data_IF_139884500924
#
_entry.id   IF_139884500924
#
_cell.length_a   1.000
_cell.length_b   1.000
_cell.length_c   1.000
_cell.angle_alpha   90.00
_cell.angle_beta   90.00
_cell.angle_gamma   90.00
#
_symmetry.space_group_name_H-M   'P 1'
#
loop_
_entity.id
_entity.type
_entity.pdbx_description
1 polymer ?
#
# COMPACT_ATOMS: atom_id res chain seq x y z
N UNK A 1 -24.80 26.36 -2.66
CA UNK A 1 -25.10 27.85 -2.13
C UNK A 1 -25.40 27.14 -0.91
N UNK A 2 -26.19 26.52 -0.40
CA UNK A 2 -26.68 26.57 1.47
C UNK A 2 -25.29 26.03 1.82
N UNK A 3 -24.43 25.73 1.99
CA UNK A 3 -23.45 25.88 2.34
C UNK A 3 -22.43 26.60 2.53
N UNK A 4 -22.52 27.77 1.63
CA UNK A 4 -21.53 28.97 1.30
C UNK A 4 -22.73 30.06 2.09
N UNK A 5 -23.67 29.88 1.98
CA UNK A 5 -24.90 31.04 2.84
C UNK A 5 -24.01 30.67 4.38
N UNK A 6 -24.20 29.55 5.10
CA UNK A 6 -24.10 28.95 5.90
C UNK A 6 -22.70 29.51 6.93
N UNK A 7 -21.91 29.47 5.77
CA UNK A 7 -20.67 30.04 6.05
C UNK A 7 -20.08 31.10 5.65
N UNK A 8 -20.93 32.02 5.52
CA UNK A 8 -21.20 33.76 5.43
C UNK A 8 -21.83 34.45 6.69
N UNK A 9 -22.72 33.50 7.50
CA UNK A 9 -22.62 33.86 8.74
C UNK A 9 -22.07 32.95 9.76
N UNK A 10 -21.44 32.83 9.50
CA UNK A 10 -20.40 32.17 10.78
C UNK A 10 -19.44 33.16 11.20
N UNK A 11 -19.52 33.18 12.55
CA UNK A 11 -19.06 34.64 13.66
C UNK A 11 -17.94 33.92 14.26
N UNK A 12 -16.72 34.60 14.47
CA UNK A 12 -15.51 34.07 15.23
C UNK A 12 -15.82 33.12 16.40
N UNK A 13 -16.74 33.37 16.89
CA UNK A 13 -17.28 32.66 18.18
C UNK A 13 -17.49 31.31 17.89
N UNK A 14 -18.36 30.91 16.38
CA UNK A 14 -18.57 29.75 16.53
C UNK A 14 -18.21 28.67 16.03
N UNK A 15 -18.69 27.56 16.18
CA UNK A 15 -17.65 26.41 16.32
C UNK A 15 -18.69 25.60 15.58
N UNK A 16 -18.49 25.27 14.04
CA UNK A 16 -18.93 24.86 13.03
C UNK A 16 -18.31 23.39 13.03
N UNK A 17 -18.96 22.09 13.19
CA UNK A 17 -18.52 20.92 12.84
C UNK A 17 -19.31 20.40 11.91
N UNK A 18 -18.03 19.85 11.15
CA UNK A 18 -18.13 19.10 9.58
C UNK A 18 -18.51 17.63 9.59
N UNK A 19 -19.53 17.11 9.29
CA UNK A 19 -19.03 15.65 9.52
C UNK A 19 -18.89 15.18 7.66
N UNK A 20 -17.23 14.32 8.08
CA UNK A 20 -16.85 13.81 6.88
C UNK A 20 -16.71 12.52 7.06
N UNK A 21 -17.29 11.91 6.16
CA UNK A 21 -17.44 10.72 5.40
C UNK A 21 -17.91 10.00 4.05
N UNK A 22 -17.96 8.96 3.93
CA UNK A 22 -18.67 8.58 2.40
C UNK A 22 -20.04 9.07 2.41
N UNK A 23 -20.83 9.29 1.27
CA UNK A 23 -22.01 10.08 1.38
C UNK A 23 -23.11 9.59 1.56
N UNK A 24 -23.26 7.57 1.55
CA UNK A 24 -23.97 6.85 2.31
C UNK A 24 -23.87 7.46 3.76
N UNK A 25 -22.96 7.25 4.80
CA UNK A 25 -23.04 7.66 5.73
C UNK A 25 -23.41 9.14 6.24
N UNK A 26 -23.53 10.18 5.08
CA UNK A 26 -24.04 11.62 5.82
C UNK A 26 -25.26 11.21 5.49
N UNK A 27 -26.06 10.95 4.87
CA UNK A 27 -27.84 10.84 4.36
C UNK A 27 -28.53 9.40 5.23
N UNK A 28 -27.57 8.62 5.78
CA UNK A 28 -28.14 7.32 6.41
C UNK A 28 -28.12 7.50 8.21
N UNK A 29 -29.21 7.40 8.57
CA UNK A 29 -28.84 7.51 10.45
C UNK A 29 -28.64 6.38 10.70
N UNK A 30 -29.13 4.98 10.32
CA UNK A 30 -28.57 4.02 10.88
C UNK A 30 -26.70 3.92 10.72
N UNK A 31 -26.02 4.05 9.59
CA UNK A 31 -25.11 4.13 9.09
C UNK A 31 -24.42 5.30 10.33
N UNK A 32 -24.86 6.36 10.47
CA UNK A 32 -23.82 7.51 10.92
C UNK A 32 -24.73 7.63 11.95
N UNK A 33 -25.02 6.32 12.65
CA UNK A 33 -25.67 6.47 14.35
C UNK A 33 -26.30 7.74 14.64
N UNK A 34 -27.18 8.70 13.79
CA UNK A 34 -27.99 9.87 14.35
C UNK A 34 -26.85 11.28 14.64
N UNK A 35 -25.13 10.83 14.17
CA UNK A 35 -23.97 11.81 15.16
C UNK A 35 -24.71 12.93 14.77
N UNK A 36 -24.88 13.08 13.38
CA UNK A 36 -25.48 14.63 13.12
C UNK A 36 -26.63 15.29 14.66
N UNK A 37 -27.53 14.47 14.66
CA UNK A 37 -28.74 15.02 15.35
C UNK A 37 -28.58 15.13 16.54
N UNK A 38 -27.57 14.44 16.90
CA UNK A 38 -26.74 14.62 18.86
C UNK A 38 -25.32 15.43 18.76
N UNK A 39 -25.15 15.95 17.28
CA UNK A 39 -24.46 17.55 17.51
C UNK A 39 -25.42 18.79 17.78
N UNK A 40 -26.61 18.39 17.00
CA UNK A 40 -27.27 19.92 16.94
C UNK A 40 -27.89 19.77 18.37
N UNK A 41 -28.45 18.65 18.97
CA UNK A 41 -28.86 18.67 20.21
C UNK A 41 -28.57 19.29 21.41
N UNK A 42 -27.25 19.39 20.84
CA UNK A 42 -25.74 20.20 21.67
C UNK A 42 -25.45 21.84 20.59
N UNK A 43 -26.16 22.25 20.53
CA UNK A 43 -26.15 23.91 20.20
C UNK A 43 -25.66 23.55 19.01
N UNK A 44 -24.19 22.62 18.58
CA UNK A 44 -23.55 22.96 17.51
C UNK A 44 -24.15 23.30 16.28
N UNK A 45 -23.76 23.85 15.60
CA UNK A 45 -23.80 24.38 13.67
C UNK A 45 -22.97 22.77 13.48
N UNK A 46 -23.88 22.10 12.36
CA UNK A 46 -23.47 21.13 11.71
C UNK A 46 -23.42 21.46 9.96
N UNK A 47 -21.87 21.52 9.55
CA UNK A 47 -22.21 20.63 7.88
C UNK A 47 -22.08 19.66 7.96
N UNK A 48 -22.25 19.12 6.69
CA UNK A 48 -21.67 17.86 5.96
C UNK A 48 -20.49 17.74 5.00
N UNK A 49 -19.55 17.12 4.51
CA UNK A 49 -18.81 16.91 3.46
C UNK A 49 -19.48 18.23 2.06
N UNK A 50 -20.57 17.57 1.81
CA UNK A 50 -21.55 17.69 0.71
C UNK A 50 -21.40 19.27 0.90
N UNK A 51 -21.60 19.92 1.67
CA UNK A 51 -21.55 21.46 2.19
C UNK A 51 -20.43 22.51 1.56
N UNK A 52 -19.59 21.47 1.46
CA UNK A 52 -18.00 22.14 1.39
C UNK A 52 -18.12 22.16 -0.41
N UNK A 53 -16.85 23.06 -0.96
CA UNK A 53 -16.35 22.82 -2.10
C UNK A 53 -15.33 22.34 -2.59
N UNK A 54 -15.23 20.87 -2.19
CA UNK A 54 -14.22 20.10 -1.70
C UNK A 54 -13.91 19.83 -3.42
N UNK A 55 -14.99 19.58 -4.28
CA UNK A 55 -14.41 19.31 -5.60
C UNK A 55 -13.28 20.33 -6.79
N UNK A 56 -13.82 21.52 -5.92
CA UNK A 56 -12.90 22.64 -6.34
C UNK A 56 -11.31 22.84 -6.02
N UNK A 57 -11.05 21.94 -5.01
CA UNK A 57 -9.73 21.32 -4.58
C UNK A 57 -8.71 20.23 -5.35
N UNK A 58 -7.70 20.44 -5.77
CA UNK A 58 -7.36 19.83 -6.59
C UNK A 58 -5.92 19.27 -5.85
N UNK A 59 -5.83 17.92 -5.81
CA UNK A 59 -5.04 17.22 -4.87
C UNK A 59 -4.16 16.34 -5.49
N UNK A 60 -4.36 16.05 -6.95
CA UNK A 60 -3.00 15.09 -8.16
C UNK A 60 -1.78 15.25 -7.48
N UNK A 61 -1.33 16.86 -7.93
CA UNK A 61 -0.33 17.60 -7.29
C UNK A 61 0.55 17.16 -6.07
N UNK A 62 -0.28 16.65 -5.23
CA UNK A 62 0.32 16.19 -3.68
C UNK A 62 0.38 14.63 -3.66
N UNK A 63 -0.97 14.07 -4.51
CA UNK A 63 -1.77 12.92 -3.98
C UNK A 63 -1.84 12.34 -5.17
N UNK A 64 -0.99 11.73 -6.54
CA UNK A 64 -1.07 11.56 -7.38
C UNK A 64 -1.95 10.13 -7.45
N UNK A 65 -1.83 9.00 -6.88
CA UNK A 65 -2.16 7.90 -6.95
C UNK A 65 -3.51 7.80 -6.26
N UNK A 66 -4.07 8.68 -5.98
CA UNK A 66 -5.11 8.77 -4.82
C UNK A 66 -6.59 8.49 -5.94
N UNK A 67 -6.74 7.31 -6.94
CA UNK A 67 -7.95 7.17 -7.30
C UNK A 67 -9.36 6.84 -6.66
N UNK A 68 -9.35 7.12 -5.35
CA UNK A 68 -11.23 6.74 -4.97
C UNK A 68 -11.64 8.23 -4.66
N UNK A 69 -13.03 8.66 -5.44
CA UNK A 69 -13.51 9.79 -5.62
C UNK A 69 -13.84 10.25 -4.31
N UNK A 70 -14.02 9.10 -3.45
CA UNK A 70 -14.91 9.61 -2.17
C UNK A 70 -13.40 10.24 -1.56
N UNK A 71 -12.29 9.62 -1.26
CA UNK A 71 -11.35 9.65 -0.91
C UNK A 71 -10.69 11.22 -1.26
N UNK A 72 -10.52 11.25 -2.68
CA UNK A 72 -10.23 12.96 -2.91
C UNK A 72 -11.36 13.66 -2.51
N UNK A 73 -12.61 13.81 -2.31
CA UNK A 73 -13.72 14.75 -1.75
C UNK A 73 -13.28 14.53 0.03
N UNK A 74 -13.22 13.69 0.95
CA UNK A 74 -12.47 13.86 2.00
C UNK A 74 -11.72 14.26 2.35
N UNK A 75 -9.95 13.83 1.55
CA UNK A 75 -8.89 14.40 1.71
C UNK A 75 -8.92 16.27 1.44
N UNK A 76 -10.15 16.53 0.54
CA UNK A 76 -10.24 18.19 -0.22
C UNK A 76 -10.94 18.98 1.56
N UNK A 77 -12.46 17.89 1.82
CA UNK A 77 -12.65 18.65 2.69
C UNK A 77 -11.50 18.69 3.57
N UNK A 78 -10.87 18.07 4.15
CA UNK A 78 -9.99 18.08 5.43
C UNK A 78 -9.30 19.48 5.22
N UNK A 79 -8.62 19.99 3.75
CA UNK A 79 -7.77 20.65 3.24
C UNK A 79 -8.75 22.00 3.60
N UNK A 80 -9.84 22.07 3.33
CA UNK A 80 -10.52 23.52 3.41
C UNK A 80 -11.19 23.30 4.82
N UNK A 81 -11.39 22.26 5.65
CA UNK A 81 -10.95 22.71 7.10
C UNK A 81 -9.81 22.97 7.80
N UNK A 82 -8.98 22.18 7.27
CA UNK A 82 -7.67 23.30 7.60
C UNK A 82 -7.74 24.54 8.02
N UNK A 83 -8.11 24.96 7.13
CA UNK A 83 -7.48 26.56 6.31
C UNK A 83 -8.98 27.37 7.12
N UNK A 84 -9.95 27.12 7.39
CA UNK A 84 -10.88 27.80 7.55
C UNK A 84 -10.67 27.53 9.43
N UNK A 85 -10.60 28.84 10.20
CA UNK A 85 -10.05 28.87 11.69
C UNK A 85 -11.98 28.46 12.68
N UNK A 86 -13.18 28.22 12.40
CA UNK A 86 -14.19 28.12 13.01
C UNK A 86 -14.90 26.63 12.33
N UNK A 87 -14.44 26.01 11.35
CA UNK A 87 -14.08 24.69 11.14
C UNK A 87 -13.91 23.50 12.09
N UNK A 88 -14.49 22.15 12.21
CA UNK A 88 -13.75 21.40 12.92
C UNK A 88 -14.41 20.16 12.22
N UNK A 89 -13.91 19.08 11.90
CA UNK A 89 -14.17 18.00 11.06
C UNK A 89 -14.33 16.82 12.54
N UNK A 90 -15.79 16.30 12.02
CA UNK A 90 -16.09 14.92 12.57
C UNK A 90 -15.88 13.84 11.32
N UNK A 91 -14.91 12.85 11.52
CA UNK A 91 -14.66 12.09 10.76
C UNK A 91 -14.52 10.98 11.09
N UNK A 92 -16.24 10.28 10.11
CA UNK A 92 -16.58 9.16 10.59
C UNK A 92 -15.98 8.16 9.73
N UNK A 93 -15.34 7.25 9.96
CA UNK A 93 -15.36 5.85 9.32
C UNK A 93 -15.46 4.31 9.72
N UNK A 94 -15.41 3.65 8.85
CA UNK A 94 -15.88 2.31 8.89
C UNK A 94 -14.82 1.63 9.43
N UNK A 95 -14.92 0.79 10.33
CA UNK A 95 -14.14 -0.31 10.64
C UNK A 95 -13.90 -1.84 9.54
N UNK A 96 -12.56 -1.64 9.79
CA UNK A 96 -11.72 -2.61 8.78
C UNK A 96 -12.20 -2.21 7.11
N UNK A 97 -12.44 -1.18 6.44
CA UNK A 97 -12.20 -0.84 5.57
C UNK A 97 -10.72 -0.17 5.22
N UNK A 98 -10.09 -1.02 4.24
CA UNK A 98 -8.59 -0.77 4.06
C UNK A 98 -8.65 0.54 3.11
N UNK A 99 -9.28 1.39 2.56
CA UNK A 99 -9.40 2.64 1.60
C UNK A 99 -9.18 3.58 2.89
N UNK A 100 -10.41 3.67 3.58
CA UNK A 100 -10.42 4.58 4.78
C UNK A 100 -9.57 4.33 6.12
N UNK A 101 -8.90 3.17 6.11
CA UNK A 101 -7.24 3.00 6.76
C UNK A 101 -6.28 3.88 6.32
N UNK A 102 -5.82 3.66 5.31
CA UNK A 102 -4.79 4.61 3.68
C UNK A 102 -4.83 5.83 3.98
N UNK A 103 -6.31 6.40 3.82
CA UNK A 103 -6.93 7.93 4.00
C UNK A 103 -6.46 8.51 5.39
N UNK A 104 -6.66 7.68 6.39
CA UNK A 104 -6.98 8.21 7.62
C UNK A 104 -4.93 8.81 8.00
N UNK A 105 -4.21 8.62 7.12
CA UNK A 105 -2.80 8.83 7.69
C UNK A 105 -2.51 10.31 6.71
N UNK A 106 -3.07 10.45 5.46
CA UNK A 106 -3.17 11.34 5.29
C UNK A 106 -4.22 12.33 5.60
N UNK A 107 -5.32 12.07 5.94
CA UNK A 107 -6.16 13.01 6.79
C UNK A 107 -5.37 13.91 8.09
N UNK A 108 -4.68 12.79 8.70
CA UNK A 108 -4.42 13.67 9.88
C UNK A 108 -3.37 14.72 9.24
N UNK A 109 -2.58 14.13 8.52
CA UNK A 109 -1.33 14.88 7.71
C UNK A 109 -1.81 15.96 7.51
N UNK A 110 -2.95 16.43 6.63
CA UNK A 110 -3.53 17.62 5.75
C UNK A 110 -3.84 18.20 7.68
N UNK A 111 -4.80 17.39 8.35
CA UNK A 111 -5.33 18.26 9.49
C UNK A 111 -4.06 18.99 11.04
N UNK A 112 -3.05 18.43 10.40
CA UNK A 112 -1.70 18.49 11.36
C UNK A 112 -2.25 18.75 12.77
N UNK A 113 -1.47 19.87 13.31
CA UNK A 113 -1.75 20.62 14.53
C UNK A 113 -3.56 20.77 14.74
N UNK A 114 -4.26 20.93 13.56
CA UNK A 114 -5.97 21.34 14.17
C UNK A 114 -6.99 20.08 14.81
N UNK A 115 -7.36 20.06 16.04
CA UNK A 115 -8.17 19.02 16.35
C UNK A 115 -9.33 19.27 15.23
N UNK A 116 -9.17 17.62 15.69
CA UNK A 116 -10.77 16.83 14.61
C UNK A 116 -11.13 15.38 15.51
N UNK A 117 -11.87 15.25 15.56
CA UNK A 117 -12.50 13.83 16.00
C UNK A 117 -12.94 12.97 14.86
N UNK A 118 -12.30 11.75 15.07
CA UNK A 118 -12.50 10.47 14.45
C UNK A 118 -12.89 9.30 15.25
N UNK A 119 -14.05 8.93 14.47
CA UNK A 119 -15.24 7.95 15.06
C UNK A 119 -15.11 7.07 13.79
N UNK A 120 -15.03 5.24 14.49
CA UNK A 120 -14.87 4.54 14.07
C UNK A 120 -16.46 3.82 14.06
N UNK A 121 -17.10 3.27 12.99
CA UNK A 121 -18.41 2.33 13.27
C UNK A 121 -17.90 1.02 12.76
N UNK A 122 -18.84 0.55 13.82
CA UNK A 122 -18.85 -0.85 13.32
C UNK A 122 -20.28 -1.59 13.95
N UNK A 123 -20.55 -2.89 13.86
CA UNK A 123 -21.58 -3.43 14.14
C UNK A 123 -21.89 -3.79 15.61
N UNK A 124 -20.74 -3.08 16.50
CA UNK A 124 -20.69 -3.36 17.57
C UNK A 124 -20.82 -2.60 18.65
N UNK A 125 -20.92 -0.90 18.38
CA UNK A 125 -20.29 0.45 18.38
C UNK A 125 -21.96 0.92 19.15
N UNK A 126 -21.32 1.21 20.43
CA UNK A 126 -22.22 2.03 21.60
C UNK A 126 -22.76 3.36 21.26
N UNK A 127 -23.80 3.33 20.70
CA UNK A 127 -24.43 5.33 20.75
C UNK A 127 -23.82 5.88 21.95
N UNK A 128 -23.80 5.54 23.12
CA UNK A 128 -23.59 6.35 24.25
C UNK A 128 -21.97 6.25 24.12
N UNK A 129 -20.88 5.34 23.91
CA UNK A 129 -19.84 5.63 23.73
C UNK A 129 -19.52 7.10 22.78
N UNK A 130 -20.03 6.96 21.30
CA UNK A 130 -19.95 8.03 20.57
C UNK A 130 -20.17 9.45 21.06
N UNK A 131 -21.02 9.14 21.66
CA UNK A 131 -21.73 10.36 22.37
C UNK A 131 -20.95 10.91 23.40
N UNK A 132 -20.46 10.12 24.01
CA UNK A 132 -19.21 10.62 25.41
C UNK A 132 -17.93 11.10 24.45
N UNK A 133 -17.80 10.47 23.34
CA UNK A 133 -16.67 11.06 22.58
C UNK A 133 -16.41 12.41 21.84
N UNK A 134 -18.23 12.82 21.31
CA UNK A 134 -18.54 14.18 20.46
C UNK A 134 -18.25 15.01 21.98
N UNK A 135 -18.73 14.84 23.26
CA UNK A 135 -19.05 15.76 24.09
C UNK A 135 -17.20 15.99 24.93
N UNK A 136 -16.70 15.05 24.71
CA UNK A 136 -14.95 15.58 25.10
C UNK A 136 -14.47 16.40 23.95
N UNK A 137 -14.90 15.74 23.24
CA UNK A 137 -14.47 16.86 21.79
C UNK A 137 -14.73 18.33 21.58
N UNK A 138 -16.26 18.49 22.25
CA UNK A 138 -16.53 19.90 22.17
C UNK A 138 -15.48 20.52 23.69
N UNK A 139 -15.62 20.07 24.56
CA UNK A 139 -14.93 20.24 26.08
C UNK A 139 -13.31 20.67 25.16
N UNK A 140 -12.49 19.50 25.01
CA UNK A 140 -11.76 20.17 24.78
C UNK A 140 -11.72 21.05 23.56
N UNK A 141 -11.96 21.70 22.40
CA UNK A 141 -12.58 22.64 21.35
C UNK A 141 -12.84 24.03 22.66
N UNK A 142 -13.29 23.97 23.51
CA UNK A 142 -13.61 25.21 24.56
C UNK A 142 -12.68 25.85 25.28
N UNK A 143 -11.12 24.70 25.64
CA UNK A 143 -10.11 24.72 25.87
C UNK A 143 -9.11 25.47 25.57
N UNK A 144 -9.29 24.70 23.64
CA UNK A 144 -7.97 25.45 23.23
C UNK A 144 -7.87 26.92 22.70
N UNK A 145 -8.92 27.49 23.43
CA UNK A 145 -8.53 29.06 23.47
C UNK A 145 -7.94 29.96 24.67
N UNK A 146 -8.06 28.48 26.04
CA UNK A 146 -7.16 29.30 27.03
C UNK A 146 -5.93 28.84 27.15
N UNK A 147 -5.42 27.40 26.01
CA UNK A 147 -3.79 27.17 25.77
C UNK A 147 -3.21 27.26 24.65
N UNK A 148 -2.37 28.38 25.02
CA UNK A 148 -1.35 28.92 23.93
C UNK A 148 0.15 27.90 24.12
N UNK A 149 0.10 26.73 25.52
CA UNK A 149 1.12 25.80 25.47
C UNK A 149 0.60 24.70 25.86
N UNK A 150 0.74 23.08 25.16
CA UNK A 150 0.53 22.17 25.35
C UNK A 150 -0.65 21.07 25.77
N UNK A 151 -1.31 21.07 24.87
CA UNK A 151 -2.52 19.78 25.25
C UNK A 151 -1.76 18.55 24.11
N UNK A 152 -1.37 17.96 24.76
CA UNK A 152 -0.66 16.15 24.55
C UNK A 152 -2.14 15.57 24.69
N UNK A 153 -2.72 14.96 23.22
CA UNK A 153 -3.90 14.18 23.65
C UNK A 153 -3.45 12.79 22.67
N UNK A 154 -3.98 11.80 23.92
CA UNK A 154 -3.10 10.70 23.89
C UNK A 154 -3.68 9.65 22.71
N UNK A 155 -3.39 9.59 21.51
CA UNK A 155 -3.73 8.97 20.55
C UNK A 155 -3.37 9.00 18.93
N UNK A 156 -3.51 10.89 18.73
CA UNK A 156 -2.85 11.34 17.76
C UNK A 156 -1.88 12.15 17.90
N UNK A 157 -1.00 11.89 18.69
CA UNK A 157 0.47 12.81 19.01
C UNK A 157 1.49 11.45 18.31
N UNK A 158 1.40 10.64 17.84
CA UNK A 158 2.90 9.74 17.20
C UNK A 158 2.97 10.30 15.79
N UNK A 159 1.76 11.03 14.81
CA UNK A 159 1.98 11.21 13.73
C UNK A 159 2.44 12.46 13.54
N UNK A 160 2.88 13.64 13.87
CA UNK A 160 2.58 15.21 14.06
C UNK A 160 4.24 15.34 14.13
N UNK A 161 4.93 14.38 13.19
CA UNK A 161 5.85 14.92 12.26
C UNK A 161 6.11 16.40 11.54
N UNK A 162 6.55 17.09 11.47
CA UNK A 162 6.20 18.83 10.72
C UNK A 162 6.74 18.04 9.36
N UNK A 163 5.52 18.40 8.56
CA UNK A 163 5.65 18.67 7.19
C UNK A 163 6.57 19.76 6.88
N UNK A 164 7.87 19.95 6.43
CA UNK A 164 8.36 21.41 5.95
C UNK A 164 7.93 21.61 4.79
N UNK A 165 7.54 22.68 4.41
CA UNK A 165 7.39 23.04 3.21
C UNK A 165 7.93 22.82 1.86
N UNK A 166 7.25 22.30 1.03
CA UNK A 166 8.15 21.94 0.08
C UNK A 166 8.17 23.16 -1.18
N UNK A 167 8.74 23.77 -0.06
CA UNK A 167 9.74 24.74 -1.29
C UNK A 167 11.08 24.18 -2.26
N UNK A 168 10.10 24.28 -3.27
CA UNK A 168 11.46 23.69 -4.23
C UNK A 168 12.90 24.78 -4.14
N UNK A 169 13.83 24.02 -3.41
CA UNK A 169 15.21 25.32 -3.92
C UNK A 169 15.98 24.32 -4.60
N UNK A 170 15.77 24.92 -5.82
CA UNK A 170 16.64 24.86 -6.76
C UNK A 170 17.81 25.59 -6.52
N UNK A 171 18.77 25.41 -6.01
CA UNK A 171 20.04 25.95 -5.84
C UNK A 171 21.12 24.99 -6.27
N UNK A 172 21.32 25.32 -7.73
CA UNK A 172 22.60 24.73 -7.97
C UNK A 172 23.82 25.81 -6.97
N UNK A 173 24.37 24.65 -6.19
CA UNK A 173 25.77 25.13 -5.79
C UNK A 173 26.85 24.03 -6.18
N UNK A 174 27.48 24.82 -7.27
CA UNK A 174 29.03 23.79 -7.80
C UNK A 174 29.69 23.88 -6.36
N UNK A 175 30.08 23.10 -5.70
CA UNK A 175 31.07 22.58 -5.25
C UNK A 175 31.72 20.88 -5.31
N UNK A 176 32.58 21.63 -6.23
CA UNK A 176 33.73 20.49 -6.63
C UNK A 176 34.47 20.03 -5.78
N UNK A 177 34.86 18.82 -4.86
CA UNK A 177 35.89 18.59 -4.38
C UNK A 177 35.21 17.24 -3.48
N UNK A 178 35.61 15.82 -3.95
CA UNK A 178 36.16 14.90 -2.75
C UNK A 178 35.03 13.98 -3.61
N UNK A 179 35.36 12.97 -5.00
CA UNK A 179 34.63 12.28 -5.81
C UNK A 179 35.03 10.93 -4.29
N UNK A 180 33.98 10.59 -3.62
CA UNK A 180 34.21 9.32 -3.18
C UNK A 180 33.72 8.38 -4.38
N UNK A 181 34.57 7.24 -4.95
CA UNK A 181 33.72 6.59 -6.01
C UNK A 181 31.61 6.57 -5.16
N UNK A 182 31.13 6.54 -6.41
CA UNK A 182 29.29 6.31 -5.31
C UNK A 182 29.52 4.71 -4.82
N UNK A 183 29.46 4.73 -3.48
CA UNK A 183 29.07 3.70 -3.01
C UNK A 183 27.82 3.05 -3.73
N UNK A 184 28.23 1.99 -4.48
CA UNK A 184 27.00 1.35 -4.71
C UNK A 184 25.78 0.48 -3.77
N UNK A 185 25.03 1.62 -3.86
CA UNK A 185 23.84 1.39 -3.09
C UNK A 185 22.83 0.16 -3.20
N UNK A 186 22.91 -1.01 -2.46
CA UNK A 186 22.02 -1.92 -2.33
C UNK A 186 20.58 -1.93 -2.58
N UNK A 187 19.70 -2.45 -3.39
CA UNK A 187 18.28 -2.44 -3.39
C UNK A 187 17.75 -4.09 -2.99
N UNK A 188 16.91 -3.75 -2.29
CA UNK A 188 15.95 -4.43 -1.43
C UNK A 188 15.03 -4.60 -1.75
N UNK A 189 14.58 -5.88 -2.26
CA UNK A 189 13.59 -7.05 -2.93
C UNK A 189 12.33 -6.89 -2.13
N UNK A 190 11.01 -6.83 -2.06
CA UNK A 190 10.39 -7.99 -1.27
C UNK A 190 10.31 -9.42 -1.28
N UNK A 191 10.26 -10.06 -0.54
CA UNK A 191 9.64 -11.27 -0.12
C UNK A 191 8.60 -12.34 -0.64
N UNK A 192 9.36 -12.25 -2.30
CA UNK A 192 8.05 -12.64 -2.87
C UNK A 192 8.42 -14.56 -3.92
N UNK A 193 8.77 -15.20 -2.61
CA UNK A 193 9.29 -16.61 -2.94
C UNK A 193 10.38 -16.74 -3.88
N UNK A 194 10.08 -17.44 -5.24
CA UNK A 194 11.22 -17.74 -6.20
C UNK A 194 11.45 -16.51 -7.26
N UNK A 195 10.27 -15.73 -7.64
CA UNK A 195 10.26 -14.29 -8.23
C UNK A 195 10.91 -13.35 -7.93
N UNK A 196 11.08 -12.91 -6.84
CA UNK A 196 12.09 -11.80 -6.35
C UNK A 196 13.96 -12.42 -6.41
N UNK A 197 13.70 -14.01 -5.86
CA UNK A 197 15.09 -14.66 -5.75
C UNK A 197 15.69 -14.69 -7.36
N UNK A 198 15.16 -15.18 -8.08
CA UNK A 198 15.66 -15.06 -9.70
C UNK A 198 16.26 -13.47 -10.34
N UNK A 199 14.98 -12.95 -9.93
CA UNK A 199 14.77 -11.20 -10.78
C UNK A 199 16.14 -10.86 -9.54
N UNK A 200 16.50 -11.24 -8.53
CA UNK A 200 17.94 -10.60 -8.25
C UNK A 200 18.93 -11.30 -8.22
N UNK A 201 19.11 -12.44 -8.58
CA UNK A 201 19.97 -13.25 -9.59
C UNK A 201 20.21 -13.09 -10.79
N UNK A 202 19.70 -12.53 -11.79
CA UNK A 202 19.44 -11.99 -12.92
C UNK A 202 19.93 -10.16 -12.27
N UNK A 203 19.16 -9.55 -11.97
CA UNK A 203 20.41 -8.09 -11.60
C UNK A 203 21.36 -7.85 -11.40
N UNK A 204 21.61 -9.08 -10.32
CA UNK A 204 23.39 -8.91 -9.75
C UNK A 204 24.48 -9.53 -11.13
N UNK A 205 23.78 -10.58 -11.90
CA UNK A 205 24.59 -11.14 -13.08
C UNK A 205 25.01 -9.35 -13.84
N UNK A 206 23.88 -8.53 -14.05
CA UNK A 206 23.77 -7.24 -14.89
C UNK A 206 24.91 -6.01 -13.75
N UNK A 207 25.38 -6.45 -12.54
CA UNK A 207 26.11 -6.04 -11.84
C UNK A 207 25.68 -5.00 -11.45
N UNK A 208 24.05 -5.29 -10.83
CA UNK A 208 23.20 -4.89 -10.03
C UNK A 208 23.48 -5.42 -8.54
N UNK A 209 23.79 -4.55 -7.46
CA UNK A 209 23.71 -4.79 -5.96
C UNK A 209 22.05 -5.22 -5.52
N UNK A 210 21.59 -6.02 -5.45
CA UNK A 210 20.07 -6.81 -5.14
C UNK A 210 20.55 -7.60 -4.05
N UNK A 211 19.28 -7.44 -3.04
CA UNK A 211 19.16 -8.49 -1.79
C UNK A 211 17.66 -8.77 -1.86
N UNK A 212 17.48 -10.00 -1.88
CA UNK A 212 16.12 -10.11 -1.38
C UNK A 212 15.56 -10.26 0.19
N UNK A 213 14.48 -9.50 0.78
CA UNK A 213 14.52 -9.54 2.23
C UNK A 213 13.55 -10.77 2.40
N UNK A 214 13.73 -10.80 4.08
CA UNK A 214 13.90 -12.64 4.19
C UNK A 214 11.66 -12.50 4.44
N UNK A 215 11.15 -13.84 4.23
CA UNK A 215 9.70 -14.05 4.82
C UNK A 215 10.09 -12.91 6.26
N UNK A 216 8.16 -12.63 6.15
CA UNK A 216 7.82 -11.55 7.56
C UNK A 216 7.76 -12.46 8.48
N UNK A 217 7.97 -11.87 10.12
CA UNK A 217 8.01 -12.40 10.87
C UNK A 217 6.95 -11.66 11.96
N UNK A 218 6.78 -12.46 13.70
CA UNK A 218 6.18 -11.77 14.49
C UNK A 218 6.83 -10.28 14.43
N UNK A 219 8.05 -10.18 14.69
CA UNK A 219 8.49 -9.11 14.84
C UNK A 219 8.29 -7.88 14.27
N UNK A 220 8.27 -8.10 12.60
CA UNK A 220 8.19 -7.45 11.57
C UNK A 220 6.52 -7.02 11.69
N UNK A 221 5.50 -7.78 11.89
CA UNK A 221 4.16 -7.35 12.43
C UNK A 221 3.96 -6.46 13.55
N UNK A 222 4.72 -6.81 14.79
CA UNK A 222 4.54 -6.13 15.77
C UNK A 222 5.43 -4.62 15.38
N UNK A 223 6.54 -4.61 15.28
CA UNK A 223 6.95 -2.63 14.60
C UNK A 223 6.21 -2.00 13.52
N UNK A 224 5.37 -2.89 12.95
CA UNK A 224 4.85 -2.35 11.86
C UNK A 224 3.22 -1.96 12.67
N UNK A 225 2.59 -2.02 13.67
CA UNK A 225 1.78 -1.70 14.59
C UNK A 225 2.26 -0.19 15.30
N UNK A 226 3.23 0.32 15.12
CA UNK A 226 3.33 1.71 15.57
C UNK A 226 2.96 2.56 14.38
N UNK A 227 3.16 2.15 12.88
CA UNK A 227 3.09 2.42 11.58
C UNK A 227 1.37 2.50 11.34
N UNK A 228 0.87 1.77 11.79
CA UNK A 228 -0.60 1.25 11.22
C UNK A 228 -1.66 1.90 12.36
N UNK A 229 -2.75 2.35 12.10
CA UNK A 229 -3.86 2.35 12.50
C UNK A 229 -4.36 0.98 13.58
N UNK A 230 -4.20 0.03 12.94
CA UNK A 230 -4.99 -1.30 12.81
C UNK A 230 -5.91 -1.40 11.63
N UNK A 231 -6.25 -0.57 11.02
CA UNK A 231 -7.31 -0.62 9.77
C UNK A 231 -6.84 -1.05 8.40
N UNK A 232 -5.39 -0.17 8.14
CA UNK A 232 -4.73 -1.16 7.24
C UNK A 232 -4.70 -2.14 6.71
N UNK A 233 -4.04 -3.11 5.99
CA UNK A 233 -4.14 -4.22 5.40
C UNK A 233 -3.12 -4.54 6.26
N UNK A 234 -2.80 -6.41 6.95
CA UNK A 234 -1.77 -7.16 7.31
C UNK A 234 -0.22 -6.59 6.79
N UNK A 235 -0.73 -6.27 5.75
CA UNK A 235 0.84 -6.40 4.37
C UNK A 235 1.36 -5.23 4.38
N UNK A 236 0.61 -3.99 5.06
CA UNK A 236 1.04 -2.87 5.18
C UNK A 236 1.88 -2.45 6.45
N UNK A 237 1.20 -3.20 7.35
CA UNK A 237 2.01 -3.16 8.46
C UNK A 237 3.35 -4.38 8.67
N UNK A 238 3.36 -5.50 8.09
CA UNK A 238 3.92 -5.84 7.90
C UNK A 238 5.34 -5.74 7.22
N UNK A 239 4.97 -4.78 6.18
CA UNK A 239 6.22 -4.30 5.22
C UNK A 239 6.90 -3.20 6.15
N UNK A 240 6.08 -2.23 7.12
CA UNK A 240 6.48 -0.91 7.38
C UNK A 240 6.89 -1.35 8.09
N UNK A 241 6.92 -2.21 8.98
CA UNK A 241 7.59 -2.99 10.53
C UNK A 241 9.27 -3.39 9.62
N UNK A 242 9.31 -4.40 8.90
CA UNK A 242 10.20 -5.19 8.39
C UNK A 242 11.32 -4.10 7.96
N UNK A 243 10.82 -2.85 7.12
CA UNK A 243 11.45 -1.49 6.60
C UNK A 243 12.70 -0.84 7.47
N UNK A 244 11.39 -0.95 8.83
CA UNK A 244 11.71 -0.45 9.55
C UNK A 244 13.14 -0.80 10.71
N UNK A 245 12.79 -2.42 10.71
CA UNK A 245 14.00 -2.80 11.34
C UNK A 245 15.11 -2.96 10.73
N UNK A 246 14.80 -3.04 9.37
CA UNK A 246 16.46 -3.00 8.53
C UNK A 246 16.73 -1.82 8.56
N UNK A 247 15.99 -0.48 8.26
CA UNK A 247 16.58 0.98 8.77
C UNK A 247 17.28 0.97 10.11
N UNK A 248 17.20 0.54 11.27
CA UNK A 248 17.91 0.37 12.40
C UNK A 248 19.18 -0.47 12.46
N UNK A 249 19.25 -1.47 11.23
CA UNK A 249 20.74 -2.08 11.10
C UNK A 249 21.89 -0.94 11.04
N UNK A 250 22.61 -0.62 11.48
CA UNK A 250 23.66 0.09 11.79
C UNK A 250 24.77 -0.48 10.79
N UNK A 251 24.99 -1.00 9.95
CA UNK A 251 25.67 -1.60 8.87
C UNK A 251 26.75 -0.32 7.96
N UNK A 252 26.61 0.55 7.47
CA UNK A 252 27.12 1.73 7.11
C UNK A 252 26.76 1.88 5.39
N UNK A 253 25.58 0.65 5.14
CA UNK A 253 25.37 1.05 4.09
C UNK A 253 23.79 1.82 3.86
N UNK A 254 23.89 2.34 2.22
CA UNK A 254 22.80 3.31 1.91
C UNK A 254 21.65 1.92 1.15
N UNK A 255 20.59 1.70 2.04
CA UNK A 255 19.89 0.65 1.77
C UNK A 255 18.17 1.77 0.59
N UNK A 256 17.89 1.21 -0.37
CA UNK A 256 17.11 1.03 -1.24
C UNK A 256 15.94 0.00 -1.25
N UNK A 257 15.11 0.24 -1.06
CA UNK A 257 13.40 -0.87 -0.77
C UNK A 257 12.66 -0.85 -1.93
N UNK A 258 12.16 -1.65 -2.84
CA UNK A 258 11.70 -1.77 -3.89
C UNK A 258 10.00 -2.00 -3.56
N UNK A 259 9.17 -1.28 -3.56
CA UNK A 259 7.70 -1.05 -3.46
C UNK A 259 7.21 -1.07 -4.36
N UNK A 260 6.22 -2.05 -4.82
CA UNK A 260 5.35 -2.02 -6.11
C UNK A 260 4.31 -1.23 -5.44
N UNK A 261 3.73 -0.66 -6.54
CA UNK A 261 2.64 0.21 -6.74
C UNK A 261 1.60 0.04 -7.98
N UNK A 262 0.70 0.35 -7.61
CA UNK A 262 -0.31 -0.34 -8.90
C UNK A 262 -1.20 1.14 -9.52
N UNK A 263 -1.65 1.05 -10.92
CA UNK A 263 -2.74 2.16 -10.75
C UNK A 263 -3.95 1.74 -10.52
N UNK A 264 -4.81 2.73 -10.20
CA UNK A 264 -5.90 2.31 -10.08
C UNK A 264 -6.94 2.19 -8.94
N UNK A 265 -7.91 1.44 -8.57
CA UNK A 265 -8.63 1.39 -7.10
C UNK A 265 -8.05 0.93 -6.35
N UNK A 266 -7.00 -0.39 -6.90
CA UNK A 266 -6.32 -0.85 -5.58
C UNK A 266 -5.62 -0.17 -4.35
N UNK A 267 -5.85 -0.68 -2.92
CA UNK A 267 -4.88 0.11 -1.95
C UNK A 267 -3.52 0.29 -2.08
N UNK A 268 -2.49 -0.98 -2.90
CA UNK A 268 -1.11 -0.93 -2.90
C UNK A 268 -0.64 0.44 -3.77
N UNK A 269 -1.39 0.62 -4.27
CA UNK A 269 -1.20 2.35 -5.64
C UNK A 269 -0.86 3.42 -4.25
N UNK A 270 -1.43 3.35 -3.05
CA UNK A 270 -0.96 4.46 -1.82
C UNK A 270 0.21 3.74 -1.18
N UNK A 271 0.28 2.79 -1.22
CA UNK A 271 1.30 2.08 0.24
C UNK A 271 2.41 2.47 0.01
N UNK A 272 2.94 2.78 -1.19
CA UNK A 272 4.77 3.73 -0.95
C UNK A 272 4.52 5.05 -0.80
N UNK A 273 3.30 5.86 -0.88
CA UNK A 273 3.44 6.92 -0.18
C UNK A 273 3.18 6.87 1.41
N UNK A 274 2.73 6.37 1.95
CA UNK A 274 2.18 5.90 3.24
C UNK A 274 3.14 5.40 4.00
N UNK A 275 3.98 4.87 3.77
CA UNK A 275 5.26 4.05 3.92
C UNK A 275 6.42 5.31 4.24
N UNK A 276 6.31 5.88 3.16
CA UNK A 276 7.13 7.27 3.19
C UNK A 276 6.79 8.26 4.26
N UNK A 277 5.91 8.66 4.12
CA UNK A 277 5.36 9.19 5.01
C UNK A 277 5.21 8.99 6.47
N UNK A 278 5.29 7.60 7.26
CA UNK A 278 4.83 7.12 8.38
C UNK A 278 6.45 6.85 8.81
N UNK A 279 7.18 6.37 7.93
CA UNK A 279 8.69 6.36 8.34
C UNK A 279 9.35 7.53 8.62
N UNK A 280 9.30 8.59 7.70
CA UNK A 280 10.09 10.07 7.68
C UNK A 280 9.72 10.41 9.29
N UNK A 281 7.98 10.18 9.63
CA UNK A 281 7.53 11.44 10.98
C UNK A 281 8.28 10.62 11.69
N UNK A 282 8.64 9.02 12.00
CA UNK A 282 9.67 8.62 12.98
C UNK A 282 11.10 8.69 12.60
N UNK A 283 11.61 9.72 11.74
CA UNK A 283 12.89 9.57 11.90
C UNK A 283 13.81 9.26 10.82
N UNK A 284 13.04 8.40 9.91
CA UNK A 284 14.13 6.93 9.14
C UNK A 284 13.68 7.55 8.17
N UNK A 285 14.56 7.82 7.27
CA UNK A 285 14.38 7.78 6.14
C UNK A 285 14.24 6.32 5.00
N UNK A 286 13.93 6.77 4.69
CA UNK A 286 13.44 4.87 3.45
C UNK A 286 14.16 5.51 2.09
N UNK A 287 15.03 5.48 1.11
CA UNK A 287 14.96 5.42 0.04
C UNK A 287 13.91 4.09 -0.60
N UNK A 288 12.82 4.76 -1.10
CA UNK A 288 11.64 3.58 -1.59
C UNK A 288 12.16 3.76 -3.20
N UNK A 289 12.15 2.69 -3.71
CA UNK A 289 12.53 2.64 -5.63
C UNK A 289 10.77 1.83 -5.54
N UNK A 290 9.78 3.08 -6.44
CA UNK A 290 8.63 2.74 -6.25
C UNK A 290 7.80 2.53 -7.88
N UNK A 291 8.06 2.01 -8.40
CA UNK A 291 7.75 1.39 -10.08
C UNK A 291 6.33 1.22 -9.70
N UNK A 292 5.68 1.68 -10.96
CA UNK A 292 4.02 1.08 -11.09
C UNK A 292 4.81 -0.21 -11.95
N UNK A 293 4.15 -1.02 -11.37
CA UNK A 293 3.88 -2.74 -11.77
C UNK A 293 3.22 -2.97 -13.44
N UNK A 294 2.10 -2.08 -13.85
CA UNK A 294 1.79 -2.02 -15.15
C UNK A 294 3.43 -1.37 -15.79
N UNK A 295 3.99 -0.61 -15.65
CA UNK A 295 4.73 0.39 -16.76
C UNK A 295 6.06 -0.63 -16.59
N UNK A 296 6.20 -1.61 -15.45
CA UNK A 296 7.78 -2.10 -15.42
C UNK A 296 7.38 -3.48 -16.69
N UNK A 297 5.62 -3.63 -16.41
CA UNK A 297 4.93 -5.33 -16.97
C UNK A 297 5.22 -5.05 -18.62
N UNK A 298 5.50 -3.67 -19.46
CA UNK A 298 5.54 -3.55 -20.52
C UNK A 298 6.60 -2.20 -21.07
N UNK A 299 7.65 -2.71 -20.29
CA UNK A 299 8.71 -1.98 -20.67
C UNK A 299 9.76 -2.75 -21.34
N UNK A 300 10.36 -1.79 -22.50
CA UNK A 300 11.20 -2.55 -23.37
C UNK A 300 11.98 -3.95 -22.81
N UNK A 301 12.56 -3.33 -21.35
CA UNK A 301 13.38 -4.83 -20.85
C UNK A 301 12.32 -6.30 -19.76
N UNK A 302 10.93 -5.44 -19.93
CA UNK A 302 9.93 -6.27 -19.33
C UNK A 302 10.10 -8.08 -19.33
N UNK A 303 10.52 -8.42 -20.86
CA UNK A 303 10.71 -10.01 -21.10
C UNK A 303 11.17 -10.61 -20.48
N UNK A 304 12.27 -9.97 -19.25
CA UNK A 304 13.24 -11.04 -18.52
C UNK A 304 12.42 -11.11 -17.08
N UNK A 305 11.43 -9.90 -16.94
CA UNK A 305 10.37 -9.79 -15.68
C UNK A 305 9.30 -11.23 -15.97
N UNK A 306 8.85 -11.29 -17.67
CA UNK A 306 7.61 -11.79 -17.81
C UNK A 306 8.27 -13.65 -17.91
N UNK A 307 9.85 -13.31 -18.15
CA UNK A 307 10.05 -15.28 -18.08
C UNK A 307 10.38 -15.39 -16.80
N UNK A 308 10.85 -14.31 -15.88
CA UNK A 308 11.01 -14.93 -13.98
C UNK A 308 9.04 -15.41 -13.74
N UNK A 309 8.40 -14.50 -14.04
CA UNK A 309 6.69 -14.71 -14.11
C UNK A 309 6.53 -16.23 -13.80
N UNK A 310 7.00 -16.57 -15.66
CA UNK A 310 6.30 -17.69 -15.88
C UNK A 310 7.27 -19.00 -15.50
N UNK A 311 8.58 -18.74 -15.10
CA UNK A 311 9.25 -19.74 -14.21
C UNK A 311 8.84 -19.71 -13.24
N UNK A 312 8.80 -18.96 -12.04
CA UNK A 312 8.68 -18.83 -10.68
C UNK A 312 6.83 -19.38 -10.97
N UNK A 313 5.47 -19.26 -11.54
CA UNK A 313 5.11 -19.96 -11.74
C UNK A 313 4.61 -21.34 -12.30
N UNK A 314 5.70 -22.01 -12.99
CA UNK A 314 5.79 -23.13 -13.04
C UNK A 314 6.81 -24.01 -12.26
N UNK A 315 7.41 -23.39 -11.33
CA UNK A 315 8.23 -23.83 -10.01
C UNK A 315 6.79 -24.48 -8.76
N UNK A 316 6.26 -23.30 -8.61
CA UNK A 316 4.88 -23.45 -7.79
C UNK A 316 4.05 -24.66 -8.15
N UNK A 317 3.89 -25.37 -9.16
CA UNK A 317 3.67 -26.59 -10.02
C UNK A 317 4.15 -27.63 -9.49
N UNK A 318 5.41 -27.29 -9.40
CA UNK A 318 5.97 -28.66 -9.32
C UNK A 318 6.19 -29.68 -7.43
N UNK A 319 5.87 -30.78 -7.97
CA UNK A 319 6.15 -31.67 -6.45
C UNK A 319 7.18 -30.95 -5.64
N UNK A 320 6.96 -31.11 -4.08
CA UNK A 320 7.90 -30.79 -3.08
C UNK A 320 9.69 -30.65 -3.24
N UNK A 321 9.57 -32.48 -2.98
CA UNK A 321 10.79 -32.70 -4.05
C UNK A 321 11.69 -32.17 -4.87
N UNK A 322 11.08 -31.77 -6.12
CA UNK A 322 11.56 -31.25 -7.31
C UNK A 322 12.04 -29.87 -6.77
N UNK A 323 10.65 -29.59 -6.13
CA UNK A 323 10.91 -27.74 -5.89
C UNK A 323 12.35 -27.09 -4.99
N UNK A 324 12.44 -28.09 -4.06
CA UNK A 324 13.91 -27.77 -3.87
C UNK A 324 15.15 -28.01 -4.91
N UNK A 325 15.31 -29.01 -5.60
CA UNK A 325 16.14 -29.53 -6.63
C UNK A 325 15.84 -28.32 -7.68
N UNK A 326 14.93 -27.83 -7.89
CA UNK A 326 15.26 -26.83 -9.25
C UNK A 326 15.77 -25.27 -8.69
N UNK A 327 15.36 -25.61 -7.07
CA UNK A 327 15.88 -24.04 -7.05
C UNK A 327 17.08 -24.21 -6.87
N UNK A 328 18.04 -25.32 -6.54
CA UNK A 328 19.38 -25.41 -5.96
C UNK A 328 19.92 -25.55 -7.35
N UNK A 329 19.16 -25.91 -7.84
CA UNK A 329 20.20 -26.11 -9.44
C UNK A 329 19.81 -25.17 -10.48
N UNK A 330 19.19 -23.79 -10.23
CA UNK A 330 18.84 -22.95 -11.10
C UNK A 330 20.24 -21.71 -11.06
N UNK A 331 20.59 -21.63 -10.22
CA UNK A 331 22.16 -20.60 -10.58
C UNK A 331 22.92 -21.37 -11.12
N UNK A 332 23.27 -22.52 -11.26
CA UNK A 332 24.14 -23.23 -11.87
C UNK A 332 23.80 -23.36 -13.65
N UNK A 333 22.24 -23.48 -13.85
CA UNK A 333 21.55 -22.85 -14.90
C UNK A 333 21.82 -21.79 -15.47
N UNK A 334 21.80 -20.99 -14.66
CA UNK A 334 21.48 -19.21 -15.61
C UNK A 334 23.41 -18.57 -15.96
N UNK A 335 23.97 -19.87 -15.70
CA UNK A 335 25.44 -19.72 -15.69
C UNK A 335 25.98 -19.80 -17.55
N UNK A 336 24.56 -20.30 -18.18
CA UNK A 336 24.65 -20.56 -19.50
C UNK A 336 24.69 -19.49 -20.24
N UNK A 337 25.62 -19.56 -21.43
CA UNK A 337 25.54 -18.28 -22.13
C UNK A 337 24.34 -18.30 -22.97
N UNK A 338 23.35 -18.93 -23.40
CA UNK A 338 22.26 -18.41 -23.52
C UNK A 338 20.86 -18.63 -22.44
N UNK A 339 21.30 -18.32 -21.27
CA UNK A 339 20.77 -18.14 -19.99
C UNK A 339 20.06 -16.86 -20.57
N UNK A 340 18.16 -16.81 -19.88
CA UNK A 340 17.60 -15.58 -19.56
C UNK A 340 17.02 -15.34 -21.34
N UNK A 341 17.56 -16.04 -22.06
CA UNK A 341 17.00 -16.26 -23.39
C UNK A 341 15.77 -16.66 -23.66
N UNK A 342 14.57 -16.34 -24.46
CA UNK A 342 13.08 -17.64 -24.92
C UNK A 342 13.38 -18.55 -25.22
N UNK A 343 14.23 -19.09 -25.73
CA UNK A 343 14.74 -20.70 -25.79
C UNK A 343 15.32 -21.50 -24.50
N UNK A 344 16.03 -21.03 -23.68
CA UNK A 344 16.53 -21.19 -22.91
C UNK A 344 15.33 -21.33 -21.64
N UNK A 345 14.04 -20.07 -21.60
CA UNK A 345 13.05 -20.18 -20.88
C UNK A 345 11.91 -21.68 -21.23
N UNK A 346 11.81 -21.68 -22.33
CA UNK A 346 10.87 -22.47 -23.02
C UNK A 346 11.37 -23.99 -22.90
N UNK A 347 12.84 -24.27 -22.78
CA UNK A 347 13.52 -25.54 -22.13
C UNK A 347 13.46 -25.98 -20.70
N UNK A 348 13.49 -24.73 -20.19
CA UNK A 348 12.92 -25.09 -18.76
C UNK A 348 11.62 -25.31 -18.06
N UNK A 349 10.82 -25.02 -19.01
CA UNK A 349 9.05 -24.55 -18.62
C UNK A 349 8.78 -26.75 -19.18
N UNK A 350 9.59 -26.76 -20.69
CA UNK A 350 9.19 -28.32 -20.59
C UNK A 350 9.98 -29.41 -19.87
N UNK A 351 11.18 -28.90 -19.51
CA UNK A 351 12.10 -30.09 -18.75
C UNK A 351 11.58 -30.49 -17.24
N UNK A 352 10.69 -28.73 -16.58
CA UNK A 352 9.77 -29.10 -15.50
C UNK A 352 8.50 -29.69 -15.96
N UNK A 353 8.27 -29.66 -16.56
CA UNK A 353 6.79 -30.62 -16.90
C UNK A 353 6.31 -31.44 -16.76
N UNK A 354 7.82 -32.97 -16.29
CA UNK A 354 7.43 -34.58 -16.08
C UNK A 354 7.24 -34.03 -14.48
N UNK A 355 7.78 -33.41 -13.70
CA UNK A 355 7.98 -32.93 -12.16
C UNK A 355 6.04 -32.40 -11.65
N UNK A 356 5.29 -32.14 -12.39
CA UNK A 356 4.26 -31.81 -12.23
C UNK A 356 3.34 -32.68 -11.91
N UNK A 357 2.78 -32.66 -10.74
CA UNK A 357 1.67 -33.65 -9.99
C UNK A 357 0.43 -33.52 -10.55
N UNK A 358 -0.05 -34.80 -10.71
CA UNK A 358 -1.53 -35.05 -11.27
C UNK A 358 -2.41 -35.31 -10.40
N UNK A 359 -1.58 -35.24 -8.58
CA UNK A 359 -2.53 -35.35 -7.50
C UNK A 359 -3.93 -34.51 -7.49
N UNK A 360 -4.58 -34.80 -6.14
CA UNK A 360 -6.09 -33.80 -5.81
C UNK A 360 -4.98 -32.65 -5.43
N UNK A 361 -5.69 -31.68 -6.66
CA UNK A 361 -4.95 -30.03 -6.31
C UNK A 361 -6.11 -29.38 -5.35
N UNK A 362 -5.26 -28.27 -4.16
CA UNK A 362 -6.36 -27.12 -3.96
C UNK A 362 -5.56 -26.20 -4.82
N UNK A 363 -6.22 -24.98 -5.47
CA UNK A 363 -6.23 -23.55 -5.59
C UNK A 363 -5.41 -22.99 -4.76
N UNK A 364 -4.96 -22.12 -4.27
CA UNK A 364 -4.47 -21.12 -3.07
C UNK A 364 -4.70 -19.42 -4.28
N UNK A 365 -5.49 -19.07 -3.50
CA UNK A 365 -5.61 -17.22 -4.66
C UNK A 365 -5.70 -16.34 -3.97
N UNK A 366 -5.27 -15.51 -3.82
CA UNK A 366 -4.98 -14.10 -2.87
C UNK A 366 -4.28 -13.42 -3.36
N UNK A 367 -4.25 -11.92 -2.35
CA UNK A 367 -2.90 -11.41 -2.10
C UNK A 367 -1.61 -11.77 -2.34
N UNK A 368 -1.10 -11.51 -3.78
CA UNK A 368 0.55 -12.47 -3.81
C UNK A 368 1.69 -12.26 -2.45
N UNK A 369 1.36 -11.15 -1.79
CA UNK A 369 2.43 -11.23 -0.83
C UNK A 369 2.03 -11.72 0.56
N UNK A 370 0.89 -12.14 0.81
CA UNK A 370 0.00 -13.16 2.04
C UNK A 370 0.33 -14.78 1.58
N UNK A 371 -0.16 -14.59 0.04
CA UNK A 371 0.42 -16.15 -0.69
C UNK A 371 1.60 -16.99 -0.40
N UNK A 372 2.69 -15.66 -0.81
CA UNK A 372 3.97 -16.23 -0.75
C UNK A 372 4.68 -16.20 0.58
N UNK A 373 4.04 -15.67 1.84
CA UNK A 373 4.48 -15.77 3.23
C UNK A 373 4.20 -16.75 3.99
N UNK A 374 4.66 -17.60 4.09
CA UNK A 374 4.75 -18.58 5.27
C UNK A 374 3.76 -18.22 6.43
N UNK A 375 4.61 -16.94 6.90
CA UNK A 375 4.04 -16.25 8.09
C UNK A 375 2.94 -15.73 8.23
N UNK A 376 2.50 -14.79 6.98
CA UNK A 376 1.52 -14.15 6.58
C UNK A 376 0.02 -15.26 6.75
N UNK A 377 0.37 -16.06 5.77
CA UNK A 377 -0.29 -17.35 5.08
C UNK A 377 -0.95 -18.60 6.53
N UNK A 378 0.10 -18.75 7.24
CA UNK A 378 0.08 -19.09 8.45
C UNK A 378 0.57 -20.38 8.34
N UNK A 379 0.89 -20.78 7.20
CA UNK A 379 1.99 -22.24 6.95
C UNK A 379 0.86 -22.55 6.51
N UNK A 380 -0.26 -22.27 5.50
CA UNK A 380 -1.35 -23.06 4.70
C UNK A 380 -1.05 -24.38 3.76
N UNK A 381 0.14 -23.85 2.98
CA UNK A 381 0.24 -24.95 2.48
C UNK A 381 0.32 -26.42 3.00
N UNK A 382 1.16 -26.34 4.30
CA UNK A 382 1.14 -27.62 5.06
C UNK A 382 0.10 -28.23 5.49
N UNK A 383 -1.05 -27.27 6.12
CA UNK A 383 -2.32 -27.10 6.30
C UNK A 383 -2.85 -28.14 5.08
N UNK A 384 -2.88 -27.38 3.60
CA UNK A 384 -3.25 -28.20 2.71
C UNK A 384 -3.10 -29.23 2.22
N UNK A 385 -1.61 -29.79 3.05
CA UNK A 385 -0.79 -31.16 2.26
C UNK A 385 -1.50 -31.89 3.29
N UNK A 386 -1.68 -31.62 4.76
CA UNK A 386 -2.45 -32.62 6.30
C UNK A 386 -4.00 -32.80 5.71
N UNK A 387 -4.64 -32.46 4.36
CA UNK A 387 -5.52 -32.78 4.19
C UNK A 387 -5.83 -33.93 2.57
N UNK A 388 -4.67 -34.00 2.50
CA UNK A 388 -4.36 -35.18 1.28
C UNK A 388 -4.03 -34.09 -0.28
N UNK A 389 -4.32 -32.69 -0.43
CA UNK A 389 -4.43 -31.68 -1.30
C UNK A 389 -2.71 -31.54 -1.64
N UNK A 390 -2.79 -31.54 -3.06
CA UNK A 390 -1.37 -30.71 -3.34
C UNK A 390 -2.01 -29.15 -3.26
N UNK A 391 -0.69 -28.15 -2.78
CA UNK A 391 -1.50 -26.76 -2.77
C UNK A 391 -0.88 -25.98 -4.18
N UNK A 392 -1.70 -25.75 -5.17
CA UNK A 392 -1.57 -24.44 -6.27
C UNK A 392 -1.55 -23.58 -6.31
N UNK A 393 -0.55 -22.84 -6.43
CA UNK A 393 -0.67 -21.42 -6.36
C UNK A 393 -1.16 -20.50 -7.61
N UNK A 394 -1.73 -19.32 -7.02
CA UNK A 394 -2.47 -18.78 -8.83
C UNK A 394 -1.21 -18.55 -9.68
N UNK A 395 -1.61 -18.34 -10.57
CA UNK A 395 -0.55 -18.27 -11.38
C UNK A 395 0.00 -16.13 -11.29
N UNK A 396 1.49 -15.72 -11.02
CA UNK A 396 1.25 -14.52 -10.80
C UNK A 396 1.16 -13.82 -12.33
N UNK A 397 1.71 -14.44 -13.31
CA UNK A 397 1.89 -14.20 -14.69
C UNK A 397 0.62 -13.63 -14.92
N UNK A 398 -0.54 -14.99 -14.61
CA UNK A 398 -1.70 -14.69 -15.22
C UNK A 398 -2.28 -13.28 -14.26
N UNK A 399 -2.32 -13.24 -13.13
CA UNK A 399 -2.98 -12.22 -12.36
C UNK A 399 -2.53 -10.68 -12.96
N UNK A 400 -0.80 -10.89 -12.81
CA UNK A 400 -0.19 -9.87 -13.29
C UNK A 400 -1.19 -8.95 -15.29
N UNK A 401 -1.41 -10.01 -16.02
CA UNK A 401 -1.93 -10.04 -17.14
C UNK A 401 -2.87 -9.38 -16.97
N UNK A 402 -4.07 -9.66 -16.34
CA UNK A 402 -5.46 -9.90 -16.18
C UNK A 402 -5.38 -8.10 -15.52
N UNK A 403 -4.73 -7.65 -14.67
CA UNK A 403 -4.05 -6.43 -14.27
C UNK A 403 -3.91 -5.48 -14.99
N UNK A 404 -2.83 -5.82 -15.96
CA UNK A 404 -2.73 -4.66 -16.78
C UNK A 404 -3.70 -4.97 -18.08
N UNK A 405 -4.34 -5.47 -18.51
CA UNK A 405 -5.17 -5.13 -19.62
C UNK A 405 -6.66 -4.92 -19.02
N UNK A 406 -6.95 -5.21 -17.96
CA UNK A 406 -8.29 -4.19 -17.03
C UNK A 406 -7.76 -2.66 -17.00
N UNK A 407 -6.40 -2.78 -17.19
CA UNK A 407 -5.96 -1.01 -16.34
C UNK A 407 -6.30 0.04 -17.99
N UNK A 408 -7.06 -1.04 -18.76
CA UNK A 408 -7.33 0.32 -20.09
C UNK A 408 -6.24 0.96 -20.61
N UNK A 409 -4.79 0.18 -20.65
CA UNK A 409 -3.64 0.53 -21.29
C UNK A 409 -3.82 -0.21 -22.48
N UNK A 410 -3.25 0.54 -23.30
CA UNK A 410 -2.79 -0.31 -25.11
C UNK A 410 -1.44 -0.94 -24.65
N UNK A 411 -1.87 -2.57 -25.02
CA UNK A 411 -0.36 -2.93 -24.62
C UNK A 411 0.45 -2.93 -25.99
N UNK A 412 1.07 -2.95 -26.57
CA UNK A 412 2.33 -2.69 -27.26
C UNK A 412 2.20 -3.90 -28.39
N UNK A 413 1.58 -3.85 -29.83
CA UNK A 413 1.56 -5.18 -30.19
C UNK A 413 2.29 -6.04 -30.10
N UNK A 414 3.71 -5.75 -30.32
CA UNK A 414 5.22 -6.67 -30.62
C UNK A 414 5.04 -7.45 -29.54
N UNK A 415 4.23 -6.65 -28.04
CA UNK A 415 4.50 -7.51 -26.73
C UNK A 415 3.38 -8.07 -26.70
N UNK A 416 2.50 -7.77 -26.97
CA UNK A 416 0.85 -9.12 -27.29
C UNK A 416 1.58 -10.68 -27.93
N UNK A 417 2.03 -10.46 -29.38
CA UNK A 417 2.28 -11.77 -29.78
C UNK A 417 3.06 -12.30 -28.93
N UNK A 418 4.40 -11.97 -28.52
CA UNK A 418 5.26 -12.24 -27.95
C UNK A 418 4.87 -13.14 -26.41
N UNK A 419 4.31 -12.44 -25.90
CA UNK A 419 3.62 -12.64 -24.55
C UNK A 419 2.86 -13.87 -24.57
N UNK A 420 2.14 -14.19 -25.61
CA UNK A 420 0.81 -14.92 -26.19
C UNK A 420 1.61 -16.29 -26.24
N UNK A 421 3.02 -15.84 -27.20
CA UNK A 421 3.44 -17.42 -27.44
C UNK A 421 4.16 -17.96 -25.84
N UNK A 422 4.63 -16.86 -25.19
CA UNK A 422 4.89 -17.79 -23.37
C UNK A 422 3.68 -18.37 -22.78
N UNK A 423 2.89 -17.24 -23.25
CA UNK A 423 1.76 -18.03 -21.92
C UNK A 423 1.04 -19.15 -23.32
N UNK A 424 1.11 -19.64 -24.03
CA UNK A 424 0.54 -20.58 -24.67
C UNK A 424 1.74 -22.26 -24.54
N UNK A 425 2.71 -21.64 -24.06
CA UNK A 425 3.66 -22.75 -23.78
C UNK A 425 3.33 -23.63 -22.47
N UNK A 426 3.23 -22.08 -21.66
CA UNK A 426 3.38 -22.67 -19.83
C UNK A 426 1.70 -23.29 -19.81
N UNK A 427 0.77 -22.93 -20.63
CA UNK A 427 -1.00 -23.22 -20.54
C UNK A 427 -1.04 -24.54 -20.87
N UNK A 428 -0.14 -24.53 -22.09
CA UNK A 428 -0.34 -26.24 -22.83
C UNK A 428 0.87 -27.25 -21.77
N UNK A 429 1.65 -27.08 -20.94
CA UNK A 429 2.34 -27.99 -19.95
C UNK A 429 1.44 -27.81 -18.70
N UNK A 430 1.36 -26.53 -18.28
CA UNK A 430 0.65 -26.35 -16.50
C UNK A 430 -0.65 -26.51 -16.30
N UNK A 431 -1.69 -26.32 -17.38
CA UNK A 431 -2.52 -25.96 -17.77
C UNK A 431 -3.17 -24.46 -17.92
N UNK A 432 -4.60 -23.87 -17.76
CA UNK A 432 -4.65 -22.43 -17.92
C UNK A 432 -5.68 -22.33 -16.69
N UNK A 433 -5.93 -21.32 -16.20
CA UNK A 433 -6.70 -20.59 -15.26
C UNK A 433 -8.35 -20.74 -16.50
N UNK A 434 -9.23 -21.37 -15.77
CA UNK A 434 -10.78 -21.22 -16.30
C UNK A 434 -11.75 -21.25 -15.42
#
# INVERSE_FOLDING_TARGET
>A
KLGAQILEEVTPEDKVLVLITRNYGVSDPVLNMGIPGEMLKRGCRVLTLSHLKGHDVDLSGHYPNLYWPFAQHILSGAKIIKEHPNLYAVYLTNHGCGPDGMISHLFAEIMGDKPYLKIEVDEHQSKVGVITRIEAFLNSLSHVENCTERAILPEAAVLSGRLRDGKKDTKDTKDTKDMKEPQQETVYLPPLSVYTEWMALYLNQKGKRTAVLPDYTSQDLHAGKAYSTAKEYCTFSAAAGQLANRLQETDGEEKQFLVFQTEGAEADGMVPEILRAVLDADGKRAHLVTPFLEQLLFAEEADILWQVLLLGDAWHCLDEEWREKVRASFREKTAAPDAWSREWTKSLLQEWAVYVTEDRQLLLAGDPIVLHSAYLNQNMEEAVRKHAFVPVYMPLSEYLWFLATESGRKIPEHFTEQLHEFMQIYRGVYGSWK
#
